data_IF_325351234077
#
_entry.id   IF_325351234077
#
_cell.length_a   1.000
_cell.length_b   1.000
_cell.length_c   1.000
_cell.angle_alpha   90.00
_cell.angle_beta   90.00
_cell.angle_gamma   90.00
#
_symmetry.space_group_name_H-M   'P 1'
#
loop_
_entity.id
_entity.type
_entity.pdbx_description
1 polymer ?
#
# COMPACT_ATOMS: atom_id res chain seq x y z
N UNK A 1 -10.60 0.84 -9.38
CA UNK A 1 -11.42 1.43 -9.66
C UNK A 1 -12.25 1.76 -8.29
N UNK A 2 -13.24 0.50 -8.05
CA UNK A 2 -14.20 0.54 -7.07
C UNK A 2 -13.32 -0.12 -5.65
N UNK A 3 -11.94 -1.03 -6.07
CA UNK A 3 -11.46 -2.00 -4.77
C UNK A 3 -10.71 -0.80 -3.74
N UNK A 4 -10.37 0.50 -4.56
CA UNK A 4 -9.57 1.39 -3.56
C UNK A 4 -10.77 2.54 -3.01
N UNK A 5 -12.15 2.98 -3.37
CA UNK A 5 -13.15 3.63 -3.27
C UNK A 5 -13.57 2.62 -1.87
N UNK A 6 -14.07 1.71 -1.59
CA UNK A 6 -13.83 0.67 -0.68
C UNK A 6 -13.17 0.46 0.13
N UNK A 7 -11.73 0.22 0.24
CA UNK A 7 -10.64 0.69 1.38
C UNK A 7 -10.85 2.10 1.58
N UNK A 8 -10.81 3.42 0.72
CA UNK A 8 -10.81 4.48 1.30
C UNK A 8 -11.96 5.00 2.58
N UNK A 9 -13.48 4.27 2.16
CA UNK A 9 -14.52 4.10 3.01
C UNK A 9 -14.21 3.74 4.21
N UNK A 10 -13.49 2.29 4.18
CA UNK A 10 -13.41 1.79 5.64
C UNK A 10 -12.23 2.09 6.14
N UNK A 11 -11.18 2.97 5.88
CA UNK A 11 -10.56 3.95 6.84
C UNK A 11 -11.11 5.10 7.01
N UNK A 12 -11.96 5.67 6.57
CA UNK A 12 -13.03 6.71 6.99
C UNK A 12 -13.67 6.10 7.87
N UNK A 13 -13.97 4.83 8.03
CA UNK A 13 -14.68 4.62 9.43
C UNK A 13 -14.16 4.01 10.27
N UNK A 14 -12.60 4.21 10.42
CA UNK A 14 -11.72 3.83 11.18
C UNK A 14 -11.23 2.15 11.09
N UNK A 15 -11.47 1.67 10.12
CA UNK A 15 -10.98 0.34 9.88
C UNK A 15 -9.88 0.32 9.49
N UNK A 16 -9.11 -0.23 9.86
CA UNK A 16 -7.32 -1.09 9.66
C UNK A 16 -7.38 -2.23 8.76
N UNK A 17 -6.84 -2.20 7.33
CA UNK A 17 -7.17 -3.34 6.48
C UNK A 17 -5.66 -3.63 6.36
N UNK A 18 -5.67 -4.75 6.46
CA UNK A 18 -4.25 -5.14 6.28
C UNK A 18 -4.25 -6.90 5.72
N UNK A 19 -2.79 -7.34 5.36
CA UNK A 19 -2.38 -8.16 4.73
C UNK A 19 -1.66 -9.25 5.89
N UNK A 20 -2.09 -10.20 6.06
CA UNK A 20 -1.53 -11.62 6.73
C UNK A 20 -1.54 -13.13 6.54
N UNK A 21 -0.60 -13.57 6.43
CA UNK A 21 -0.69 -14.94 6.06
C UNK A 21 -1.35 -15.25 4.55
N UNK A 22 -0.85 -14.36 3.43
CA UNK A 22 -1.90 -14.00 2.52
C UNK A 22 -3.24 -14.05 2.12
N UNK A 23 -3.94 -13.45 2.96
CA UNK A 23 -5.26 -13.09 3.49
C UNK A 23 -5.71 -11.03 4.04
N UNK A 24 -6.67 -11.18 3.17
CA UNK A 24 -7.01 -9.87 3.34
C UNK A 24 -7.77 -9.80 5.42
N UNK A 25 -7.05 -9.03 6.39
CA UNK A 25 -7.67 -9.20 7.70
C UNK A 25 -8.03 -7.51 7.86
N UNK A 26 -8.76 -6.93 8.69
CA UNK A 26 -9.59 -6.02 9.31
C UNK A 26 -9.57 -5.84 10.80
N UNK A 27 -9.23 -4.60 11.59
CA UNK A 27 -8.95 -4.77 13.04
C UNK A 27 -9.74 -2.94 12.93
N UNK A 28 -10.72 -2.86 13.94
CA UNK A 28 -11.55 -1.97 13.87
C UNK A 28 -12.85 -2.16 14.83
N UNK A 29 -13.80 -0.74 14.76
CA UNK A 29 -15.35 -0.90 15.19
C UNK A 29 -15.79 -2.25 15.08
N UNK A 30 -16.60 -2.62 16.07
CA UNK A 30 -17.02 -4.36 15.64
C UNK A 30 -17.85 -4.49 14.12
N UNK A 31 -18.99 -3.57 14.10
CA UNK A 31 -19.71 -3.43 13.28
C UNK A 31 -19.62 -2.76 12.17
N UNK A 32 -18.56 -1.95 12.07
CA UNK A 32 -17.48 -1.78 10.66
C UNK A 32 -17.05 -3.20 10.07
N UNK A 33 -16.10 -3.53 11.17
CA UNK A 33 -15.29 -5.23 10.74
C UNK A 33 -16.42 -5.99 10.36
N UNK A 34 -17.52 -6.29 10.47
CA UNK A 34 -18.46 -6.95 10.46
C UNK A 34 -19.05 -6.63 8.87
N UNK A 35 -19.60 -5.30 8.70
CA UNK A 35 -19.67 -4.96 7.33
C UNK A 35 -18.90 -5.32 6.36
N UNK A 36 -17.83 -4.95 6.56
CA UNK A 36 -16.60 -5.23 5.52
C UNK A 36 -15.92 -6.50 5.03
N UNK A 37 -16.12 -7.52 6.60
CA UNK A 37 -16.49 -9.43 6.42
C UNK A 37 -17.55 -9.79 4.91
N UNK A 38 -18.89 -8.90 5.10
CA UNK A 38 -19.65 -9.25 4.59
C UNK A 38 -19.22 -8.82 3.10
N UNK A 39 -18.69 -7.52 2.92
CA UNK A 39 -18.89 -7.27 1.51
C UNK A 39 -17.65 -7.84 0.91
N UNK A 40 -16.80 -8.44 1.49
CA UNK A 40 -15.55 -9.51 1.00
C UNK A 40 -16.19 -10.67 0.72
N UNK A 41 -17.33 -10.91 1.44
CA UNK A 41 -18.12 -12.56 1.28
C UNK A 41 -18.71 -12.26 -0.29
N UNK A 42 -19.39 -11.25 -0.36
CA UNK A 42 -20.16 -10.89 -1.46
C UNK A 42 -19.53 -10.49 -2.77
N UNK A 43 -18.13 -10.03 -2.62
CA UNK A 43 -17.73 -9.97 -3.79
C UNK A 43 -15.94 -10.44 -3.58
N UNK A 44 -16.30 -11.94 -4.12
CA UNK A 44 -14.91 -12.71 -3.90
C UNK A 44 -13.38 -12.21 -4.79
N UNK A 45 -13.87 -10.98 -5.45
CA UNK A 45 -12.46 -10.49 -6.49
C UNK A 45 -11.90 -9.66 -5.41
N UNK A 46 -12.49 -9.28 -4.34
CA UNK A 46 -11.76 -7.68 -3.84
C UNK A 46 -10.97 -8.26 -2.68
N UNK A 47 -10.69 -9.37 -2.35
CA UNK A 47 -9.26 -10.16 -1.57
C UNK A 47 -8.00 -10.07 -2.22
N UNK A 48 -8.08 -10.70 -3.75
CA UNK A 48 -7.00 -10.77 -4.45
C UNK A 48 -6.84 -9.47 -5.15
N UNK A 49 -7.59 -8.22 -5.34
CA UNK A 49 -7.70 -6.97 -5.67
C UNK A 49 -6.94 -6.13 -4.69
N UNK A 50 -6.93 -5.93 -3.38
CA UNK A 50 -6.40 -5.54 -2.04
C UNK A 50 -5.39 -6.07 -1.66
N UNK A 51 -4.89 -7.44 -1.94
CA UNK A 51 -4.01 -7.88 -1.70
C UNK A 51 -3.11 -7.33 -2.85
N UNK A 52 -3.11 -7.29 -3.95
CA UNK A 52 -2.46 -7.00 -5.21
C UNK A 52 -2.13 -5.32 -4.69
N UNK A 53 -3.38 -4.52 -4.05
CA UNK A 53 -3.08 -2.90 -3.61
C UNK A 53 -2.00 -2.55 -2.66
N UNK A 54 -1.92 -3.35 -1.97
CA UNK A 54 -1.36 -3.55 -0.86
C UNK A 54 0.35 -4.17 -0.43
N UNK A 55 0.25 -5.63 -1.26
CA UNK A 55 1.49 -5.75 -1.99
C UNK A 55 1.60 -6.07 -3.25
N UNK A 56 2.24 -4.66 -4.07
CA UNK A 56 1.90 -4.98 -5.20
C UNK A 56 3.99 -5.62 -5.23
N UNK A 57 3.57 -6.31 -6.15
CA UNK A 57 4.53 -7.12 -7.55
C UNK A 57 6.14 -6.12 -7.14
N UNK A 58 7.19 -6.84 -7.62
CA UNK A 58 8.35 -6.07 -7.92
C UNK A 58 8.20 -5.43 -9.44
N UNK A 59 7.52 -6.07 -10.77
CA UNK A 59 6.98 -5.54 -11.67
C UNK A 59 5.96 -3.99 -11.33
N UNK A 60 4.77 -4.28 -10.77
CA UNK A 60 4.08 -3.27 -10.44
C UNK A 60 4.83 -2.15 -10.01
N UNK A 61 5.43 -2.37 -9.09
CA UNK A 61 6.48 -1.47 -8.59
C UNK A 61 7.04 -0.44 -9.95
N UNK A 62 7.83 -1.41 -10.52
CA UNK A 62 8.47 -1.27 -11.54
C UNK A 62 7.32 -0.08 -12.73
N UNK A 63 6.32 -0.84 -13.32
CA UNK A 63 5.43 -0.03 -13.96
C UNK A 63 4.91 1.47 -12.96
N UNK A 64 4.97 1.46 -11.83
CA UNK A 64 4.65 2.76 -10.95
C UNK A 64 6.00 3.99 -11.33
N UNK A 65 7.28 3.33 -11.06
CA UNK A 65 8.47 3.75 -11.62
C UNK A 65 8.54 4.84 -12.69
N UNK A 66 8.06 3.83 -13.66
CA UNK A 66 8.77 4.40 -15.33
C UNK A 66 7.59 5.40 -15.58
N UNK A 67 6.46 5.32 -14.71
CA UNK A 67 5.25 6.33 -14.80
C UNK A 67 5.60 7.64 -14.35
N UNK A 68 6.49 7.75 -13.35
CA UNK A 68 6.76 8.75 -12.40
C UNK A 68 7.95 9.89 -13.47
N UNK A 69 8.02 11.42 -13.05
CA UNK A 69 8.74 12.28 -13.47
C UNK A 69 10.04 12.26 -12.67
N UNK A 70 10.88 12.53 -13.75
CA UNK A 70 12.52 12.55 -13.55
C UNK A 70 13.01 13.11 -12.14
N UNK A 71 11.97 13.46 -11.41
CA UNK A 71 12.93 13.54 -10.22
C UNK A 71 13.25 12.40 -9.33
N UNK A 72 11.84 11.70 -9.46
CA UNK A 72 11.44 10.28 -8.83
C UNK A 72 12.48 9.05 -9.43
N UNK A 73 12.74 8.98 -10.71
CA UNK A 73 13.59 8.23 -11.37
C UNK A 73 14.99 8.76 -11.07
N UNK A 74 15.48 9.40 -10.97
CA UNK A 74 16.72 10.12 -10.20
C UNK A 74 17.32 9.71 -9.30
N UNK A 75 16.07 9.90 -7.74
CA UNK A 75 16.44 9.26 -6.79
C UNK A 75 16.67 8.19 -6.90
N UNK A 76 15.63 7.30 -7.31
CA UNK A 76 15.76 5.79 -7.43
C UNK A 76 17.08 5.47 -7.97
N UNK A 77 17.90 6.00 -9.09
CA UNK A 77 19.40 5.42 -9.23
C UNK A 77 20.19 6.63 -8.81
N UNK A 78 20.28 7.29 -7.97
CA UNK A 78 21.08 7.35 -6.76
C UNK A 78 21.06 6.35 -5.24
N UNK A 79 19.58 5.65 -5.19
CA UNK A 79 19.49 5.13 -4.42
C UNK A 79 20.47 3.97 -4.87
N UNK A 80 20.03 3.22 -5.70
CA UNK A 80 20.72 2.36 -6.29
C UNK A 80 21.96 2.58 -6.48
N UNK A 81 22.45 3.14 -6.28
CA UNK A 81 24.28 3.73 -6.69
C UNK A 81 24.86 3.91 -5.31
N UNK A 82 24.00 4.32 -3.99
CA UNK A 82 24.25 4.26 -2.53
C UNK A 82 24.31 2.67 -1.76
N UNK A 83 23.32 1.93 -2.46
CA UNK A 83 23.20 0.75 -2.06
C UNK A 83 24.46 -0.27 -2.97
N UNK A 84 24.26 -0.21 -3.84
CA UNK A 84 25.87 -0.74 -4.44
C UNK A 84 26.86 -0.76 -4.05
N UNK A 85 27.34 0.78 -3.37
CA UNK A 85 28.29 1.00 -2.71
C UNK A 85 28.40 0.81 -1.68
N UNK A 86 27.48 0.51 -0.27
CA UNK A 86 27.50 0.01 0.72
C UNK A 86 27.42 -1.68 0.70
N UNK A 87 27.44 -2.34 -0.72
CA UNK A 87 27.98 -3.55 -0.82
C UNK A 87 26.02 -4.69 -0.47
N UNK A 88 25.09 -3.84 -0.71
CA UNK A 88 24.16 -4.63 -0.53
C UNK A 88 23.34 -5.57 -1.92
N UNK A 89 23.34 -6.69 -1.53
CA UNK A 89 23.31 -8.17 -2.79
C UNK A 89 22.15 -7.31 -4.18
N UNK A 90 20.88 -7.16 -2.75
CA UNK A 90 20.05 -6.82 -3.70
C UNK A 90 19.21 -5.06 -3.98
N UNK A 91 20.47 -4.26 -4.64
CA UNK A 91 20.14 -3.01 -4.47
C UNK A 91 19.40 -2.30 -5.22
N UNK A 92 19.08 -2.91 -6.49
CA UNK A 92 17.94 -2.55 -7.08
C UNK A 92 16.30 -2.74 -6.51
N UNK A 93 16.28 -4.10 -6.22
CA UNK A 93 14.89 -4.41 -5.44
C UNK A 93 14.73 -3.94 -4.21
N UNK A 94 15.68 -3.10 -3.69
CA UNK A 94 15.15 -2.89 -2.26
C UNK A 94 15.18 -1.29 -2.29
N UNK A 95 16.28 -0.24 -3.33
CA UNK A 95 15.85 0.86 -4.13
C UNK A 95 14.49 0.88 -4.49
N UNK A 96 14.01 -0.05 -5.17
CA UNK A 96 12.42 0.01 -6.21
C UNK A 96 11.53 0.26 -4.98
N UNK A 97 11.44 -1.01 -4.20
CA UNK A 97 10.79 -0.99 -2.42
C UNK A 97 11.12 -0.07 -1.71
N UNK A 98 11.74 0.47 -1.38
CA UNK A 98 12.17 1.78 -0.52
C UNK A 98 11.53 3.20 -1.42
N UNK A 99 11.98 3.04 -2.31
CA UNK A 99 11.22 4.77 -3.08
C UNK A 99 9.60 4.44 -3.44
N UNK A 100 9.31 3.28 -3.70
CA UNK A 100 8.10 3.32 -4.13
C UNK A 100 7.42 3.66 -2.76
N UNK A 101 7.73 3.37 -1.62
CA UNK A 101 7.60 3.20 -0.29
C UNK A 101 7.68 4.87 0.30
N UNK A 102 8.52 5.40 0.37
CA UNK A 102 9.06 6.74 0.36
C UNK A 102 7.85 7.41 -0.20
N UNK A 103 7.33 7.40 -2.05
CA UNK A 103 6.52 8.07 -2.36
C UNK A 103 4.92 7.78 -2.34
N UNK A 104 4.67 6.58 -1.33
CA UNK A 104 3.14 6.76 -1.08
C UNK A 104 2.60 7.57 -0.75
N UNK A 105 2.86 8.54 -0.86
CA UNK A 105 2.04 9.82 -0.97
C UNK A 105 1.62 10.34 -2.79
N UNK A 106 2.49 10.00 -3.34
CA UNK A 106 2.66 10.52 -4.84
C UNK A 106 1.93 9.69 -5.70
N UNK A 107 1.77 7.91 -5.12
CA UNK A 107 1.60 6.67 -5.95
C UNK A 107 -0.26 6.99 -6.47
N UNK A 108 -0.62 6.94 -7.82
CA UNK A 108 -1.93 7.09 -7.92
C UNK A 108 -2.61 6.17 -6.82
N UNK A 109 -3.94 6.78 -7.02
CA UNK A 109 -4.49 6.48 -5.80
C UNK A 109 -4.48 5.05 -5.41
N UNK A 110 -4.85 4.33 -6.35
CA UNK A 110 -4.94 2.67 -6.41
C UNK A 110 -3.46 2.22 -6.16
N UNK A 111 -2.63 2.71 -5.62
CA UNK A 111 -1.18 2.42 -4.87
C UNK A 111 -1.21 3.42 -3.54
N UNK A 112 -1.53 4.30 -3.34
CA UNK A 112 -1.30 4.85 -1.83
C UNK A 112 -1.63 3.53 -1.02
N UNK A 113 -0.39 3.95 0.58
CA UNK A 113 -0.90 2.74 1.64
C UNK A 113 -2.39 3.90 2.52
N UNK A 114 -2.94 2.91 3.22
CA UNK A 114 -4.01 3.17 3.46
C UNK A 114 -3.50 4.27 4.90
N UNK A 115 -3.83 5.15 4.68
CA UNK A 115 -2.89 6.19 5.53
C UNK A 115 -4.12 5.39 7.03
N UNK A 116 -3.34 5.26 8.47
CA UNK A 116 -3.98 5.57 9.35
C UNK A 116 -4.16 7.23 9.43
N UNK A 117 -5.08 7.25 9.98
CA UNK A 117 -5.97 8.27 10.30
C UNK A 117 -5.76 8.37 12.05
N UNK A 118 -4.47 9.45 12.27
CA UNK A 118 -3.68 9.26 13.86
C UNK A 118 -5.09 10.85 13.96
N UNK A 119 -5.70 10.09 14.80
CA UNK A 119 -6.69 10.95 15.31
C UNK A 119 -7.87 10.45 16.56
N UNK A 120 -7.02 9.86 16.96
CA UNK A 120 -7.82 9.18 19.02
C UNK A 120 -6.80 9.22 19.76
N UNK A 121 -6.08 10.85 20.18
CA UNK A 121 -5.28 10.75 21.12
C UNK A 121 -6.64 11.34 21.87
N UNK A 122 -6.32 10.66 23.41
CA UNK A 122 -6.92 10.60 24.27
C UNK A 122 -8.55 11.09 25.12
N UNK A 123 -9.46 10.94 25.26
CA UNK A 123 -9.91 11.93 26.13
C UNK A 123 -10.65 10.57 27.29
N UNK A 124 -10.25 10.86 28.67
CA UNK A 124 -11.20 10.70 29.89
C UNK A 124 -10.62 9.30 30.53
#
# INVERSE_FOLDING_TARGET
MKTRKFLDALVADGVHVFVSLGHVEFSGPEDRVAEAREAMNAFPSLGGEIIRLLNPSPADRREWLDSQGENVRREYRERVDRLRKAGVAEAEGVALSTTHHDHNSMLPEHMKPIRKIRGMEESG
#
